data_IF_214748307930
#
_entry.id   IF_214748307930
#
_cell.length_a   1.000
_cell.length_b   1.000
_cell.length_c   1.000
_cell.angle_alpha   90.00
_cell.angle_beta   90.00
_cell.angle_gamma   90.00
#
_symmetry.space_group_name_H-M   'P 1'
#
loop_
_entity.id
_entity.type
_entity.pdbx_description
1 polymer ?
#
# COMPACT_ATOMS: atom_id res chain seq x y z
N UNK A 1 29.42 5.74 5.29
CA UNK A 1 29.06 5.87 3.86
C UNK A 1 27.55 5.93 3.41
N UNK A 2 26.83 4.95 3.70
CA UNK A 2 25.45 4.73 3.42
C UNK A 2 24.73 5.90 3.89
N UNK A 3 24.88 6.07 5.13
CA UNK A 3 23.76 7.53 5.74
C UNK A 3 24.17 8.84 5.16
N UNK A 4 25.45 9.39 4.62
CA UNK A 4 25.49 10.86 3.99
C UNK A 4 24.69 9.88 2.28
N UNK A 5 24.85 9.36 1.71
CA UNK A 5 24.08 8.97 0.35
C UNK A 5 22.30 8.79 0.90
N UNK A 6 22.06 8.44 1.53
CA UNK A 6 20.36 8.49 1.77
C UNK A 6 19.82 9.76 2.11
N UNK A 7 20.94 10.09 3.26
CA UNK A 7 20.36 11.97 3.30
C UNK A 7 20.53 12.99 1.93
N UNK A 8 21.38 12.52 1.51
CA UNK A 8 21.51 13.46 0.16
C UNK A 8 20.51 13.01 -1.09
N UNK A 9 20.30 11.65 -1.32
CA UNK A 9 19.31 11.15 -1.82
C UNK A 9 18.18 11.65 -0.88
N UNK A 10 17.68 12.01 -0.19
CA UNK A 10 16.46 12.42 0.42
C UNK A 10 15.80 13.68 0.39
N UNK A 11 17.19 14.88 0.26
CA UNK A 11 17.15 15.90 0.01
C UNK A 11 16.78 16.34 -1.94
N UNK A 12 17.45 15.23 -2.15
CA UNK A 12 17.35 15.53 -3.74
C UNK A 12 16.09 14.52 -4.48
N UNK A 13 15.39 13.89 -3.98
CA UNK A 13 14.31 13.41 -4.40
C UNK A 13 13.33 13.73 -3.06
N UNK A 14 12.83 14.47 -2.94
CA UNK A 14 11.45 14.65 -2.08
C UNK A 14 10.17 14.03 -2.10
N UNK A 15 9.89 13.47 -1.26
CA UNK A 15 8.62 12.38 -1.15
C UNK A 15 8.42 10.87 -1.57
N UNK A 16 9.77 10.72 -1.96
CA UNK A 16 9.70 9.59 -2.23
C UNK A 16 10.33 8.57 -1.28
N UNK A 17 11.32 8.85 0.32
CA UNK A 17 11.79 8.38 1.32
C UNK A 17 10.63 7.67 1.76
N UNK A 18 9.25 8.50 2.30
CA UNK A 18 7.99 8.27 3.16
C UNK A 18 7.31 7.36 2.11
N UNK A 19 7.59 6.74 0.79
CA UNK A 19 6.65 6.54 -0.12
C UNK A 19 6.48 4.86 0.76
N UNK A 20 7.71 4.30 1.09
CA UNK A 20 7.74 2.92 1.63
C UNK A 20 6.79 2.79 2.47
N UNK A 21 6.52 3.47 3.57
CA UNK A 21 5.85 3.18 5.25
C UNK A 21 4.34 3.97 4.55
N UNK A 22 4.32 4.79 3.95
CA UNK A 22 3.10 5.18 3.51
C UNK A 22 2.13 4.03 2.88
N UNK A 23 2.93 3.71 1.99
CA UNK A 23 2.46 2.35 0.76
C UNK A 23 2.28 1.33 2.10
N UNK A 24 2.78 0.84 2.62
CA UNK A 24 2.47 -1.06 3.96
C UNK A 24 1.56 -0.01 4.47
N UNK A 25 1.41 0.69 5.32
CA UNK A 25 0.39 1.47 6.26
C UNK A 25 -0.82 1.66 5.48
N UNK A 26 -1.18 1.98 4.05
CA UNK A 26 -2.35 2.30 3.70
C UNK A 26 -2.60 0.98 2.73
N UNK A 27 -1.86 0.12 2.23
CA UNK A 27 -1.85 -1.50 2.24
C UNK A 27 -2.66 -2.25 3.62
N UNK A 28 -2.16 -2.11 4.66
CA UNK A 28 -2.71 -2.89 5.79
C UNK A 28 -4.16 -2.25 6.26
N UNK A 29 -4.41 -0.89 6.42
CA UNK A 29 -5.70 -0.21 6.44
C UNK A 29 -6.52 -0.56 5.18
N UNK A 30 -6.23 -0.59 4.08
CA UNK A 30 -7.08 -1.50 3.07
C UNK A 30 -7.61 -2.88 3.59
N UNK A 31 -6.86 -3.10 3.67
CA UNK A 31 -7.11 -5.09 3.86
C UNK A 31 -8.03 -5.12 5.23
N UNK A 32 -7.48 -4.03 6.37
CA UNK A 32 -8.14 -4.40 7.35
C UNK A 32 -9.99 -3.87 7.56
N UNK A 33 -9.94 -3.03 6.64
CA UNK A 33 -11.12 -2.51 6.22
C UNK A 33 -12.22 -3.56 5.38
N UNK A 34 -11.05 -4.25 3.94
CA UNK A 34 -11.53 -5.28 3.39
C UNK A 34 -12.40 -6.40 4.29
N UNK A 35 -11.32 -7.00 5.31
CA UNK A 35 -11.35 -7.89 6.40
C UNK A 35 -12.99 -7.72 6.82
N UNK A 36 -13.16 -6.53 7.88
CA UNK A 36 -14.18 -6.03 7.96
C UNK A 36 -15.40 -6.36 7.64
N UNK A 37 -15.48 -5.72 6.19
CA UNK A 37 -16.56 -5.78 5.22
C UNK A 37 -17.38 -7.35 5.09
N UNK A 38 -16.35 -8.32 4.60
CA UNK A 38 -16.28 -9.52 4.73
C UNK A 38 -16.77 -9.98 5.78
N UNK A 39 -16.25 -9.98 7.32
CA UNK A 39 -16.33 -10.87 8.19
C UNK A 39 -16.10 -11.89 8.16
N UNK A 40 -16.72 -12.76 8.44
CA UNK A 40 -16.36 -14.14 8.34
C UNK A 40 -16.33 -14.95 7.01
N UNK A 41 -16.71 -13.99 6.18
CA UNK A 41 -16.11 -14.68 4.66
C UNK A 41 -14.92 -14.17 4.23
N UNK A 42 -14.01 -13.44 4.80
CA UNK A 42 -12.48 -13.16 4.81
C UNK A 42 -12.06 -14.32 4.13
N UNK A 43 -11.41 -13.93 3.06
CA UNK A 43 -9.95 -14.66 2.82
C UNK A 43 -8.69 -14.14 2.38
N UNK A 44 -7.69 -13.86 3.15
CA UNK A 44 -7.04 -13.48 2.61
C UNK A 44 -6.05 -13.63 1.51
N UNK A 45 -6.01 -14.33 0.99
CA UNK A 45 -5.45 -15.09 -0.82
C UNK A 45 -6.48 -14.60 -1.61
N UNK A 46 -7.78 -14.44 -1.16
CA UNK A 46 -8.60 -13.85 -1.93
C UNK A 46 -8.31 -12.70 -2.35
N UNK A 47 -8.37 -11.77 -1.12
CA UNK A 47 -7.62 -10.69 -0.94
C UNK A 47 -6.12 -10.27 -1.96
N UNK A 48 -5.47 -11.12 -1.31
CA UNK A 48 -4.36 -10.67 -2.42
C UNK A 48 -3.97 -10.46 -3.82
N UNK A 49 -4.81 -11.65 -3.90
CA UNK A 49 -5.15 -11.90 -5.53
C UNK A 49 -5.91 -10.55 -6.37
N UNK A 50 -7.13 -10.39 -5.63
CA UNK A 50 -8.04 -9.80 -6.33
C UNK A 50 -7.14 -7.76 -6.04
N UNK A 51 -5.87 -7.56 -4.79
CA UNK A 51 -5.50 -5.81 -4.80
C UNK A 51 -4.35 -6.43 -5.69
N UNK A 52 -3.62 -7.77 -5.89
CA UNK A 52 -2.34 -8.06 -6.80
C UNK A 52 -2.88 -7.96 -8.23
N UNK A 53 -3.72 -8.48 -9.08
CA UNK A 53 -4.72 -8.60 -9.90
C UNK A 53 -4.65 -7.13 -10.45
N UNK A 54 -4.87 -5.93 -10.05
CA UNK A 54 -5.28 -4.59 -10.30
C UNK A 54 -3.95 -4.26 -11.34
N UNK A 55 -2.36 -5.01 -10.49
CA UNK A 55 -1.54 -3.87 -10.62
C UNK A 55 -0.98 -2.41 -10.60
N UNK A 56 0.05 -1.96 -11.01
CA UNK A 56 0.90 -1.40 -10.22
C UNK A 56 -0.14 0.45 -10.47
N UNK A 57 -0.81 0.51 -9.21
CA UNK A 57 -1.77 1.71 -9.08
C UNK A 57 -1.59 2.89 -8.10
N UNK A 58 -2.12 4.18 -8.07
CA UNK A 58 -2.18 4.91 -7.23
C UNK A 58 -2.50 4.13 -5.57
N UNK A 59 -2.69 4.89 -4.55
CA UNK A 59 -2.89 4.15 -3.44
C UNK A 59 -4.47 4.67 -3.10
N UNK A 60 -4.97 5.84 -4.10
CA UNK A 60 -6.44 5.95 -4.37
C UNK A 60 -7.24 5.31 -5.12
N UNK A 61 -6.43 4.91 -6.46
CA UNK A 61 -7.28 3.86 -7.10
C UNK A 61 -7.24 2.79 -6.87
N UNK A 62 -6.58 2.05 -5.65
CA UNK A 62 -6.20 0.85 -5.67
C UNK A 62 -7.26 0.75 -3.73
N UNK A 63 -7.49 1.79 -3.56
CA UNK A 63 -8.50 1.82 -2.54
C UNK A 63 -10.03 2.01 -2.95
N UNK A 64 -10.28 2.46 -4.28
CA UNK A 64 -11.77 2.32 -4.93
C UNK A 64 -12.11 1.20 -5.08
N UNK A 65 -10.97 0.66 -5.86
CA UNK A 65 -11.12 -0.53 -6.60
C UNK A 65 -11.35 -2.02 -5.85
N UNK A 66 -10.80 -1.97 -3.87
CA UNK A 66 -11.06 -2.95 -3.30
C UNK A 66 -12.15 -2.90 -2.48
N UNK A 67 -12.85 -1.66 -2.20
CA UNK A 67 -13.92 -0.79 -1.13
C UNK A 67 -14.62 -0.88 -1.82
N UNK A 68 -15.10 -0.06 -2.63
CA UNK A 68 -16.03 0.30 -3.74
C UNK A 68 -16.88 -0.96 -4.69
#
# INVERSE_FOLDING_TARGET
QFVRFEVNRYLGWPGQAPSYKIGQRIWEQLRDEYARREGAAFDIKAFHKKALDIGGVGLDTLKAALLD
#
